data_IF_161986143917
#
_entry.id   IF_161986143917
#
_cell.length_a   1.000
_cell.length_b   1.000
_cell.length_c   1.000
_cell.angle_alpha   90.00
_cell.angle_beta   90.00
_cell.angle_gamma   90.00
#
_symmetry.space_group_name_H-M   'P 1'
#
loop_
_entity.id
_entity.type
_entity.pdbx_description
1 polymer ?
#
# COMPACT_ATOMS: atom_id res chain seq x y z
N UNK A 1 -35.13 -0.40 91.52
CA UNK A 1 -34.00 0.30 91.95
C UNK A 1 -32.93 1.37 91.18
N UNK A 2 -32.78 2.20 91.49
CA UNK A 2 -31.96 2.79 90.34
C UNK A 2 -31.01 2.88 91.17
N UNK A 3 -29.27 2.93 90.25
CA UNK A 3 -28.28 3.39 90.29
C UNK A 3 -27.80 3.36 89.35
N UNK A 4 -27.17 4.81 88.38
CA UNK A 4 -25.88 6.07 88.78
C UNK A 4 -24.68 4.63 88.66
N UNK A 5 -23.89 5.47 87.74
CA UNK A 5 -23.70 6.10 86.93
C UNK A 5 -22.07 6.35 86.43
N UNK A 6 -21.61 6.79 85.35
CA UNK A 6 -20.64 7.49 85.28
C UNK A 6 -19.94 7.98 83.67
N UNK A 7 -19.66 9.23 83.29
CA UNK A 7 -19.51 9.15 81.71
C UNK A 7 -17.85 9.18 81.82
N UNK A 8 -17.54 8.68 80.49
CA UNK A 8 -15.98 8.77 80.31
C UNK A 8 -16.26 8.72 78.54
N UNK A 9 -15.40 10.40 78.44
CA UNK A 9 -15.12 11.04 77.45
C UNK A 9 -13.97 9.91 76.81
N UNK A 10 -14.62 9.93 75.03
CA UNK A 10 -13.65 9.56 74.38
C UNK A 10 -12.53 10.64 73.90
N UNK A 11 -11.35 10.14 74.28
CA UNK A 11 -9.67 11.05 73.71
C UNK A 11 -9.40 9.99 72.37
N UNK A 12 -9.91 10.54 71.58
CA UNK A 12 -9.13 10.04 70.25
C UNK A 12 -7.53 10.33 70.46
N UNK A 13 -6.77 9.57 70.81
CA UNK A 13 -5.09 9.18 70.43
C UNK A 13 -4.81 8.65 69.34
N UNK A 14 -4.42 9.77 68.70
CA UNK A 14 -3.72 9.44 66.81
C UNK A 14 -2.18 8.65 67.50
N UNK A 15 -2.54 7.50 67.26
CA UNK A 15 -1.35 6.53 66.78
C UNK A 15 -1.35 6.47 65.11
N UNK A 16 -0.18 7.29 65.00
CA UNK A 16 0.73 7.15 62.99
C UNK A 16 1.11 6.03 62.92
N UNK A 17 0.05 5.04 62.23
CA UNK A 17 0.39 3.73 61.96
C UNK A 17 1.59 4.57 60.69
N UNK A 18 3.26 4.08 60.98
CA UNK A 18 4.08 3.81 59.86
C UNK A 18 3.90 3.10 59.24
N UNK A 19 2.82 2.64 58.01
CA UNK A 19 2.98 1.97 57.04
C UNK A 19 4.31 1.91 56.40
N UNK A 20 4.70 0.14 56.76
CA UNK A 20 5.97 0.33 55.58
C UNK A 20 5.56 0.39 54.33
N UNK A 21 6.38 1.51 53.59
CA UNK A 21 6.28 1.72 52.03
C UNK A 21 5.99 0.42 51.45
N UNK A 22 5.33 0.04 50.90
CA UNK A 22 5.07 -0.73 49.95
C UNK A 22 6.29 -1.34 48.89
N UNK A 23 6.78 -2.41 49.29
CA UNK A 23 7.69 -3.17 48.16
C UNK A 23 7.06 -2.86 46.60
N UNK A 24 8.25 -1.89 46.25
CA UNK A 24 8.20 -2.04 44.69
C UNK A 24 7.66 -3.35 44.30
N UNK A 25 6.61 -3.68 43.57
CA UNK A 25 6.57 -4.84 42.70
C UNK A 25 8.02 -5.33 41.79
N UNK A 26 8.37 -6.10 42.58
CA UNK A 26 9.66 -6.86 41.77
C UNK A 26 9.42 -7.56 40.57
N UNK A 27 9.56 -6.70 39.02
CA UNK A 27 9.21 -7.33 38.04
C UNK A 27 9.25 -8.63 38.18
N UNK A 28 7.98 -9.70 37.59
CA UNK A 28 7.80 -11.42 37.33
C UNK A 28 8.91 -11.61 36.19
N UNK A 29 9.68 -10.58 35.93
CA UNK A 29 10.57 -11.28 34.60
C UNK A 29 11.98 -10.79 34.58
N UNK A 30 12.87 -10.65 36.05
CA UNK A 30 14.00 -10.14 36.60
C UNK A 30 15.02 -11.90 36.14
N UNK A 31 15.88 -11.81 36.75
CA UNK A 31 17.14 -12.74 37.06
C UNK A 31 16.55 -13.99 37.49
N UNK A 32 15.58 -13.69 38.29
CA UNK A 32 14.78 -15.63 38.84
C UNK A 32 13.78 -15.95 37.43
N UNK A 33 13.65 -14.91 36.40
CA UNK A 33 12.95 -15.49 35.64
C UNK A 33 13.68 -16.08 33.69
N UNK A 34 14.31 -15.14 33.87
CA UNK A 34 15.48 -15.20 32.73
C UNK A 34 16.64 -15.86 32.60
N UNK A 35 16.99 -16.84 32.02
CA UNK A 35 18.04 -17.70 32.16
C UNK A 35 19.31 -17.28 32.09
N UNK A 36 20.60 -17.19 32.86
CA UNK A 36 21.40 -16.95 33.04
C UNK A 36 22.73 -17.63 32.30
N UNK A 37 22.30 -18.74 31.32
CA UNK A 37 22.51 -19.56 30.94
C UNK A 37 24.29 -18.65 29.16
N UNK A 38 25.49 -20.04 29.33
CA UNK A 38 26.37 -19.30 28.36
C UNK A 38 25.43 -19.27 26.58
N UNK A 39 25.90 -18.12 26.36
CA UNK A 39 25.64 -17.94 24.65
C UNK A 39 26.85 -17.47 23.74
N UNK A 40 26.88 -17.99 22.44
CA UNK A 40 28.04 -18.14 21.59
C UNK A 40 27.37 -16.50 20.72
N UNK A 41 28.32 -15.66 20.61
CA UNK A 41 28.32 -14.74 19.49
C UNK A 41 28.72 -15.47 18.22
N UNK A 42 28.69 -14.06 17.24
CA UNK A 42 28.49 -14.89 15.41
C UNK A 42 30.34 -14.79 15.53
N UNK A 43 30.69 -13.27 16.56
CA UNK A 43 32.58 -13.78 16.48
C UNK A 43 33.00 -15.00 17.55
N UNK A 44 32.28 -15.62 18.20
CA UNK A 44 32.94 -16.75 18.65
C UNK A 44 33.15 -16.54 20.49
N UNK A 45 32.60 -14.65 20.65
CA UNK A 45 32.83 -14.56 22.30
C UNK A 45 31.53 -15.39 22.95
N UNK A 46 31.83 -15.79 24.01
CA UNK A 46 31.32 -16.65 25.50
C UNK A 46 30.58 -15.28 25.98
N UNK A 47 29.07 -15.35 25.95
CA UNK A 47 29.10 -14.28 26.83
C UNK A 47 27.58 -15.40 27.53
N UNK A 48 26.95 -14.57 29.24
CA UNK A 48 25.91 -14.60 30.48
C UNK A 48 24.75 -13.83 29.58
N UNK A 49 23.46 -14.82 29.21
CA UNK A 49 22.31 -14.58 28.69
C UNK A 49 21.73 -13.62 29.12
N UNK A 50 21.39 -13.25 30.61
CA UNK A 50 20.87 -12.36 31.73
C UNK A 50 21.94 -11.33 31.79
N UNK A 51 22.97 -11.81 32.50
CA UNK A 51 24.18 -10.57 32.69
C UNK A 51 24.61 -9.94 31.68
N UNK A 52 25.23 -10.43 30.76
CA UNK A 52 25.67 -9.41 29.38
C UNK A 52 24.74 -8.96 28.59
N UNK A 53 23.45 -9.31 28.45
CA UNK A 53 22.58 -9.34 27.01
C UNK A 53 21.12 -8.50 27.56
N UNK A 54 20.83 -8.85 28.91
CA UNK A 54 19.15 -8.48 28.86
C UNK A 54 19.72 -7.66 29.97
N UNK A 55 20.59 -7.55 31.33
CA UNK A 55 20.53 -7.10 32.19
C UNK A 55 20.55 -4.93 32.02
N UNK A 56 19.91 -4.54 32.66
CA UNK A 56 19.73 -3.02 31.89
C UNK A 56 20.10 -2.75 31.40
N UNK A 57 19.26 -3.33 30.15
CA UNK A 57 19.42 -3.30 28.50
C UNK A 57 18.07 -2.81 27.78
N UNK A 58 17.84 -1.90 26.82
CA UNK A 58 16.54 -2.52 25.96
C UNK A 58 17.09 -3.13 24.87
N UNK A 59 15.93 -4.01 25.01
CA UNK A 59 16.79 -5.29 24.16
C UNK A 59 15.27 -5.97 22.88
N UNK A 60 15.39 -6.14 21.65
CA UNK A 60 14.92 -7.08 20.70
C UNK A 60 15.43 -8.19 20.56
N UNK A 61 14.81 -9.31 21.02
CA UNK A 61 14.64 -10.85 20.59
C UNK A 61 14.42 -11.03 19.33
N UNK A 62 14.76 -11.50 18.57
CA UNK A 62 13.95 -12.15 17.65
C UNK A 62 14.43 -13.99 17.39
N UNK A 63 13.95 -14.96 16.71
CA UNK A 63 14.15 -16.24 16.64
C UNK A 63 14.19 -16.19 15.77
N UNK A 64 15.68 -17.01 14.76
CA UNK A 64 16.44 -17.48 13.59
C UNK A 64 16.59 -18.87 13.19
N UNK A 65 17.21 -19.65 11.77
CA UNK A 65 17.97 -19.99 12.27
C UNK A 65 18.82 -19.68 10.27
N UNK A 66 19.75 -19.74 9.75
CA UNK A 66 20.59 -19.31 8.90
C UNK A 66 20.20 -19.94 7.10
N UNK A 67 19.38 -21.20 7.44
CA UNK A 67 19.21 -21.64 6.52
C UNK A 67 18.17 -21.68 6.18
N UNK A 68 16.95 -21.51 6.92
CA UNK A 68 15.32 -20.50 6.66
C UNK A 68 15.57 -19.48 5.27
N UNK A 69 14.73 -19.98 4.29
CA UNK A 69 14.57 -19.46 2.94
C UNK A 69 13.09 -18.30 2.96
N UNK A 70 12.38 -18.45 4.12
CA UNK A 70 11.26 -17.76 4.42
C UNK A 70 11.27 -16.48 4.99
N UNK A 71 10.56 -16.53 5.88
CA UNK A 71 10.49 -15.12 6.58
C UNK A 71 11.58 -14.78 7.59
N UNK A 72 12.57 -15.64 7.93
CA UNK A 72 14.02 -15.20 8.49
C UNK A 72 14.99 -14.38 7.75
N UNK A 73 14.85 -13.93 6.97
CA UNK A 73 15.91 -13.39 5.69
C UNK A 73 15.07 -11.55 6.01
N UNK A 74 13.41 -12.03 5.77
CA UNK A 74 13.09 -10.54 6.03
C UNK A 74 12.11 -10.48 6.85
N UNK A 75 12.74 -10.98 8.35
CA UNK A 75 13.03 -10.41 9.68
C UNK A 75 14.35 -9.95 9.96
N UNK A 76 15.35 -10.35 9.19
CA UNK A 76 16.28 -10.07 9.22
C UNK A 76 16.43 -8.39 8.67
N UNK A 77 16.17 -8.19 7.41
CA UNK A 77 15.90 -6.84 6.22
C UNK A 77 15.48 -6.12 7.28
N UNK A 78 14.07 -6.29 7.94
CA UNK A 78 13.26 -5.56 8.76
C UNK A 78 14.13 -4.77 9.76
N UNK A 79 14.51 -5.66 10.82
CA UNK A 79 15.58 -5.64 11.83
C UNK A 79 16.44 -4.56 11.34
N UNK A 80 17.25 -4.53 10.21
CA UNK A 80 18.15 -4.02 9.08
C UNK A 80 18.20 -2.32 9.17
N UNK A 81 16.45 -2.09 8.80
CA UNK A 81 15.61 -0.85 8.77
C UNK A 81 15.71 0.27 10.25
N UNK A 82 15.06 -1.06 11.17
CA UNK A 82 15.32 -0.76 12.76
C UNK A 82 16.06 0.20 12.75
N UNK A 83 17.15 -0.79 12.62
CA UNK A 83 18.57 -0.58 13.18
C UNK A 83 19.07 1.33 12.59
N UNK A 84 18.79 1.20 11.43
CA UNK A 84 19.39 2.68 10.64
C UNK A 84 18.34 3.58 10.79
N UNK A 85 16.92 3.52 11.49
CA UNK A 85 16.04 4.71 12.32
C UNK A 85 16.62 4.93 13.64
N UNK A 86 16.75 3.77 14.11
CA UNK A 86 17.02 4.06 15.55
C UNK A 86 18.61 4.88 15.83
N UNK A 87 19.37 4.67 14.91
CA UNK A 87 20.45 5.39 14.65
C UNK A 87 21.70 5.27 15.80
N UNK A 88 21.97 6.32 16.35
CA UNK A 88 23.48 6.43 17.30
C UNK A 88 22.48 5.39 19.02
N UNK A 89 21.16 5.08 18.96
CA UNK A 89 20.59 4.46 20.16
C UNK A 89 21.08 3.11 19.68
N UNK A 90 21.28 2.40 18.99
CA UNK A 90 21.68 0.87 18.77
C UNK A 90 23.27 0.93 19.09
N UNK A 91 23.50 -0.49 19.74
CA UNK A 91 24.31 -0.34 20.55
C UNK A 91 25.19 0.07 21.88
N UNK A 92 24.66 1.03 22.10
CA UNK A 92 24.48 2.30 23.43
C UNK A 92 23.68 1.78 24.29
N UNK A 93 22.22 1.91 24.21
CA UNK A 93 20.87 1.83 25.00
C UNK A 93 20.08 0.68 24.19
N UNK A 94 19.71 0.46 22.99
CA UNK A 94 19.10 -0.30 22.23
C UNK A 94 19.89 -1.40 22.02
N UNK A 95 19.57 -3.18 21.93
CA UNK A 95 20.18 -3.83 21.42
C UNK A 95 19.48 -4.81 20.74
N UNK A 96 19.98 -5.58 19.55
CA UNK A 96 19.25 -6.78 18.69
C UNK A 96 19.85 -8.01 18.94
N UNK A 97 19.34 -8.86 19.43
CA UNK A 97 19.38 -10.40 19.63
C UNK A 97 18.71 -11.38 18.66
N UNK A 98 19.71 -11.70 17.82
CA UNK A 98 19.26 -12.69 17.16
C UNK A 98 19.70 -14.35 17.44
N UNK A 99 18.59 -15.22 17.92
CA UNK A 99 18.95 -16.26 18.05
C UNK A 99 18.52 -17.21 17.56
N UNK A 100 19.70 -18.50 17.10
CA UNK A 100 19.33 -19.30 16.63
C UNK A 100 18.81 -20.56 16.83
N UNK A 101 17.46 -21.13 16.27
CA UNK A 101 16.42 -21.83 16.79
C UNK A 101 17.26 -23.31 16.37
N UNK A 102 18.41 -23.43 15.73
CA UNK A 102 19.19 -24.32 15.26
C UNK A 102 20.69 -24.62 15.35
N UNK A 103 20.84 -25.03 16.74
CA UNK A 103 22.15 -24.12 16.83
C UNK A 103 23.35 -25.51 16.30
N UNK A 104 22.94 -26.98 16.18
CA UNK A 104 23.60 -27.90 15.57
C UNK A 104 24.41 -27.52 14.53
N UNK A 105 23.42 -26.31 13.47
CA UNK A 105 23.73 -26.34 11.85
C UNK A 105 24.29 -24.84 12.06
N UNK A 106 23.81 -23.85 13.07
CA UNK A 106 24.27 -22.28 12.66
C UNK A 106 25.53 -22.18 13.71
N UNK A 107 26.38 -22.40 13.08
CA UNK A 107 27.91 -21.62 14.00
C UNK A 107 27.97 -20.37 13.65
N UNK A 108 29.10 -19.92 14.49
CA UNK A 108 29.41 -18.88 14.92
C UNK A 108 29.78 -18.40 13.73
N UNK A 109 30.31 -19.32 12.79
CA UNK A 109 30.59 -18.32 11.39
C UNK A 109 29.69 -18.07 10.67
N UNK A 110 28.69 -19.07 10.30
CA UNK A 110 27.20 -19.26 9.23
C UNK A 110 27.06 -17.90 10.06
N UNK A 111 26.68 -17.61 11.43
CA UNK A 111 25.72 -15.92 11.45
C UNK A 111 26.83 -15.34 11.43
N UNK A 112 27.67 -15.28 11.70
CA UNK A 112 28.87 -14.59 11.23
C UNK A 112 28.54 -14.06 9.61
N UNK A 113 28.91 -14.92 8.70
CA UNK A 113 27.71 -14.48 7.36
C UNK A 113 26.37 -14.24 7.35
N UNK A 114 25.59 -14.77 7.95
CA UNK A 114 24.21 -14.25 7.89
C UNK A 114 23.83 -12.55 8.32
N UNK A 115 24.38 -12.70 9.49
CA UNK A 115 25.03 -10.95 9.84
C UNK A 115 25.53 -9.97 9.02
N UNK A 116 26.76 -10.67 8.50
CA UNK A 116 27.24 -9.15 7.22
C UNK A 116 26.38 -9.31 5.93
N UNK A 117 25.32 -10.37 5.90
CA UNK A 117 24.64 -10.31 4.59
C UNK A 117 23.58 -9.41 4.68
N UNK A 118 23.02 -9.15 5.97
CA UNK A 118 22.31 -7.98 6.68
C UNK A 118 22.77 -6.37 6.85
N UNK A 119 23.73 -6.21 7.26
CA UNK A 119 24.21 -5.67 7.33
C UNK A 119 24.28 -4.87 8.89
N UNK A 120 24.11 -5.88 9.51
CA UNK A 120 24.42 -6.11 11.00
C UNK A 120 25.24 -5.15 11.71
N UNK A 121 24.79 -3.92 12.35
CA UNK A 121 25.88 -2.77 12.72
C UNK A 121 26.25 -3.30 14.86
N UNK A 122 26.86 -2.57 15.20
CA UNK A 122 26.96 -2.12 16.74
C UNK A 122 25.97 -2.26 17.42
N UNK A 123 25.79 -3.80 18.08
CA UNK A 123 24.82 -3.82 19.29
C UNK A 123 24.23 -4.98 18.56
N UNK A 124 24.09 -5.45 17.71
CA UNK A 124 23.04 -6.52 17.06
C UNK A 124 23.95 -7.70 16.56
N UNK A 125 23.67 -8.47 17.84
CA UNK A 125 24.32 -9.99 18.16
C UNK A 125 23.49 -11.17 17.55
N UNK A 126 24.39 -12.13 17.15
CA UNK A 126 23.39 -13.53 16.51
C UNK A 126 24.13 -14.46 17.40
N UNK A 127 23.22 -15.17 18.17
CA UNK A 127 23.66 -16.04 19.44
C UNK A 127 22.97 -17.48 18.64
N UNK A 128 24.01 -18.67 19.18
CA UNK A 128 23.63 -19.94 19.04
C UNK A 128 24.28 -20.33 20.30
N UNK A 129 24.46 -22.11 21.22
CA UNK A 129 24.92 -22.45 22.16
C UNK A 129 24.49 -23.88 22.25
N UNK A 130 24.49 -24.06 23.07
CA UNK A 130 24.41 -26.00 23.62
C UNK A 130 23.26 -25.89 23.34
N UNK A 131 22.33 -27.14 22.83
CA UNK A 131 20.98 -26.98 22.16
C UNK A 131 20.41 -26.72 23.47
N UNK A 132 20.31 -27.60 24.49
CA UNK A 132 19.74 -27.22 25.90
C UNK A 132 19.35 -26.04 26.46
N UNK A 133 20.87 -25.45 26.06
CA UNK A 133 20.26 -23.68 26.25
C UNK A 133 19.82 -23.08 25.94
N UNK A 134 19.71 -23.05 24.43
CA UNK A 134 19.18 -22.44 23.21
C UNK A 134 17.73 -22.99 23.89
N UNK A 135 17.56 -24.50 23.59
CA UNK A 135 15.88 -25.01 23.94
C UNK A 135 15.28 -24.09 25.48
N UNK A 136 16.26 -24.11 26.51
CA UNK A 136 15.90 -23.48 27.67
C UNK A 136 15.20 -21.73 27.31
N UNK A 137 16.06 -21.34 26.65
CA UNK A 137 15.94 -19.92 25.98
C UNK A 137 14.62 -19.72 25.63
N UNK A 138 14.53 -20.24 24.75
CA UNK A 138 13.30 -20.11 23.89
C UNK A 138 12.20 -20.57 24.61
N UNK A 139 11.97 -21.86 25.33
CA UNK A 139 10.87 -21.44 26.34
C UNK A 139 10.67 -20.76 27.32
N UNK A 140 11.52 -20.28 27.98
CA UNK A 140 11.22 -19.23 29.03
C UNK A 140 10.46 -17.66 28.11
N UNK A 141 11.56 -17.74 26.89
CA UNK A 141 11.24 -16.49 26.73
C UNK A 141 9.77 -16.65 25.52
N UNK A 142 9.23 -18.03 26.07
CA UNK A 142 7.66 -18.17 24.95
C UNK A 142 7.93 -18.39 23.71
N UNK A 143 9.23 -18.45 22.90
CA UNK A 143 8.97 -19.28 21.64
C UNK A 143 8.88 -20.90 21.69
N UNK A 144 8.09 -21.43 20.96
CA UNK A 144 7.63 -23.07 21.62
C UNK A 144 7.55 -23.43 19.66
N UNK A 145 7.86 -23.13 18.91
CA UNK A 145 8.17 -23.44 17.24
C UNK A 145 8.23 -25.04 17.46
N UNK A 146 7.39 -26.08 17.08
CA UNK A 146 7.63 -27.20 17.40
C UNK A 146 8.57 -28.33 16.43
N UNK A 147 9.24 -27.43 15.43
CA UNK A 147 9.49 -27.76 13.97
C UNK A 147 10.32 -26.90 13.20
N UNK A 148 11.71 -26.70 12.27
CA UNK A 148 12.00 -25.98 11.90
C UNK A 148 11.40 -25.66 10.69
N UNK A 149 10.43 -24.03 10.83
CA UNK A 149 9.88 -23.59 9.71
C UNK A 149 8.23 -23.38 10.48
N UNK A 150 8.06 -23.53 11.40
CA UNK A 150 6.89 -22.90 12.28
C UNK A 150 7.06 -21.86 12.32
N UNK A 151 6.81 -20.65 11.76
CA UNK A 151 7.12 -19.41 11.71
C UNK A 151 6.16 -18.50 12.42
N UNK A 152 6.97 -17.85 13.29
CA UNK A 152 6.26 -16.70 13.99
C UNK A 152 7.27 -15.25 13.73
N UNK A 153 6.15 -14.21 13.03
CA UNK A 153 6.43 -13.23 13.22
C UNK A 153 6.62 -11.87 13.69
N UNK A 154 6.71 -12.37 15.43
CA UNK A 154 6.72 -11.69 16.52
C UNK A 154 8.25 -11.68 17.04
N UNK A 155 8.71 -10.23 17.63
CA UNK A 155 9.79 -10.35 18.27
C UNK A 155 9.41 -9.88 19.66
N UNK A 156 10.49 -10.35 20.31
CA UNK A 156 10.52 -10.10 22.21
C UNK A 156 11.11 -8.16 22.50
N UNK A 157 10.27 -7.60 22.65
CA UNK A 157 10.90 -5.97 22.75
C UNK A 157 10.73 -5.89 24.37
N UNK A 158 11.70 -5.85 25.05
CA UNK A 158 12.28 -5.75 26.70
C UNK A 158 13.15 -4.80 27.47
N UNK A 159 12.93 -4.34 28.01
CA UNK A 159 13.76 -3.62 29.18
C UNK A 159 14.07 -3.88 30.66
N UNK A 160 15.59 -4.54 30.45
CA UNK A 160 15.95 -5.35 31.64
C UNK A 160 16.32 -4.25 33.12
N UNK A 161 16.21 -3.01 32.82
CA UNK A 161 16.55 -2.19 34.04
C UNK A 161 14.72 -2.17 34.51
N UNK A 162 13.85 -2.30 33.98
CA UNK A 162 12.70 -2.02 34.67
C UNK A 162 11.69 -3.52 34.68
N UNK A 163 12.67 -4.46 33.60
CA UNK A 163 11.79 -5.83 33.53
C UNK A 163 10.34 -5.74 33.00
N UNK A 164 10.30 -4.86 31.69
CA UNK A 164 8.98 -5.13 31.18
C UNK A 164 9.18 -5.33 30.02
N UNK A 165 8.29 -6.43 29.41
CA UNK A 165 8.65 -7.01 27.91
C UNK A 165 7.33 -6.65 27.88
N UNK A 166 7.14 -6.80 26.19
CA UNK A 166 6.09 -7.19 25.25
C UNK A 166 6.11 -8.12 24.29
N UNK A 167 5.18 -8.09 23.27
CA UNK A 167 5.70 -8.80 21.89
C UNK A 167 5.23 -7.89 21.05
N UNK A 168 5.60 -7.75 19.97
CA UNK A 168 5.44 -6.81 18.62
C UNK A 168 6.26 -7.46 17.44
N UNK A 169 6.21 -6.69 16.49
CA UNK A 169 6.55 -7.40 14.93
C UNK A 169 7.11 -6.42 14.20
N UNK A 170 8.50 -6.65 13.53
CA UNK A 170 8.89 -5.75 12.80
C UNK A 170 8.37 -5.74 10.98
N UNK A 171 7.03 -6.90 10.77
CA UNK A 171 6.30 -6.93 9.94
C UNK A 171 5.22 -5.70 9.55
N UNK A 172 5.21 -5.37 10.86
CA UNK A 172 3.71 -4.25 10.53
C UNK A 172 4.60 -2.85 9.60
N UNK A 173 4.14 -1.91 10.55
CA UNK A 173 4.64 -0.51 10.30
C UNK A 173 5.58 -0.29 11.07
N UNK A 174 6.91 0.22 10.45
CA UNK A 174 8.35 0.09 10.85
C UNK A 174 8.28 1.68 12.01
N UNK A 175 7.68 2.62 11.37
CA UNK A 175 7.96 3.71 12.52
C UNK A 175 7.18 3.39 13.46
N UNK A 176 5.96 2.38 14.10
CA UNK A 176 5.35 2.46 15.11
C UNK A 176 6.12 1.49 15.28
N UNK A 177 6.91 0.20 14.95
CA UNK A 177 8.08 -0.33 15.82
C UNK A 177 8.65 0.38 16.24
N UNK A 178 9.51 1.39 15.68
CA UNK A 178 10.74 1.89 15.95
C UNK A 178 10.48 3.19 17.60
N UNK A 179 9.00 3.84 17.31
CA UNK A 179 8.63 4.01 18.17
C UNK A 179 8.11 3.69 19.42
N UNK A 180 7.79 1.60 19.78
CA UNK A 180 7.43 0.88 20.48
C UNK A 180 9.02 0.72 20.98
N UNK A 181 9.95 0.66 20.77
CA UNK A 181 11.55 0.71 20.83
C UNK A 181 11.76 1.59 22.19
N UNK A 182 11.56 2.84 21.66
CA UNK A 182 11.46 4.17 22.32
C UNK A 182 10.79 4.54 23.70
N UNK A 183 9.67 3.74 23.50
CA UNK A 183 8.90 3.73 24.86
C UNK A 183 9.44 2.67 25.80
N UNK A 184 10.54 2.14 25.26
CA UNK A 184 10.73 1.01 26.28
C UNK A 184 12.39 2.00 27.47
N UNK A 185 12.16 2.91 26.90
CA UNK A 185 13.65 3.93 27.28
C UNK A 185 12.38 5.17 28.54
N UNK A 186 11.93 5.36 27.77
CA UNK A 186 10.72 6.27 28.54
C UNK A 186 9.67 5.65 29.65
N UNK A 187 10.54 5.64 30.80
CA UNK A 187 10.13 5.16 32.56
C UNK A 187 8.94 5.53 32.58
N UNK A 188 7.39 4.79 32.34
CA UNK A 188 6.56 5.02 32.45
C UNK A 188 6.33 4.50 33.73
N UNK A 189 7.76 4.86 34.60
CA UNK A 189 7.28 5.06 36.27
C UNK A 189 6.11 6.15 36.91
N UNK A 190 4.56 5.61 36.70
CA UNK A 190 4.03 6.52 37.04
C UNK A 190 2.55 6.35 36.46
N UNK A 191 2.65 5.93 35.39
CA UNK A 191 0.92 5.35 35.34
C UNK A 191 0.78 3.92 35.76
N UNK A 192 0.11 3.73 36.74
CA UNK A 192 -0.52 3.01 37.07
C UNK A 192 -1.38 2.18 35.70
N UNK A 193 -0.96 1.01 35.70
CA UNK A 193 -1.30 0.11 34.51
C UNK A 193 -3.22 0.10 35.05
N UNK A 194 -4.15 0.82 34.54
CA UNK A 194 -5.59 0.74 34.50
C UNK A 194 -5.77 -0.93 34.94
N UNK A 195 -6.23 -1.56 35.34
CA UNK A 195 -6.63 -2.57 36.16
C UNK A 195 -7.57 -3.28 34.73
N UNK A 196 -6.17 -4.61 34.27
CA UNK A 196 -6.68 -4.80 32.64
C UNK A 196 -8.20 -5.55 33.44
N UNK A 197 -9.00 -5.28 33.18
CA UNK A 197 -10.61 -5.78 33.50
C UNK A 197 -10.32 -6.70 32.94
N UNK A 198 -10.83 -7.93 33.75
CA UNK A 198 -10.87 -9.27 32.90
C UNK A 198 -12.04 -8.97 32.26
N UNK A 199 -11.76 -9.03 30.67
CA UNK A 199 -12.78 -8.91 29.74
C UNK A 199 -13.49 -10.23 29.47
N UNK A 200 -14.87 -10.06 29.94
CA UNK A 200 -15.65 -12.13 29.63
C UNK A 200 -15.50 -11.92 28.16
N UNK A 201 -14.95 -13.11 27.94
CA UNK A 201 -14.17 -14.08 26.92
C UNK A 201 -15.67 -13.04 25.87
N UNK A 202 -14.34 -12.62 25.22
CA UNK A 202 -14.95 -11.94 23.93
C UNK A 202 -15.79 -12.13 22.50
N UNK A 203 -16.44 -12.72 22.78
CA UNK A 203 -17.33 -13.21 21.91
C UNK A 203 -17.42 -12.03 21.11
N UNK A 204 -17.37 -11.23 19.74
CA UNK A 204 -18.15 -10.29 19.02
C UNK A 204 -17.41 -8.99 19.05
N UNK A 205 -16.50 -8.71 18.64
CA UNK A 205 -15.77 -7.34 18.93
C UNK A 205 -15.88 -7.41 17.24
N UNK A 206 -16.69 -6.70 16.43
CA UNK A 206 -16.63 -5.88 15.00
C UNK A 206 -15.50 -4.92 15.40
N UNK A 207 -14.15 -5.05 14.83
CA UNK A 207 -13.19 -3.95 14.32
C UNK A 207 -14.29 -2.56 13.45
N UNK A 208 -14.22 -1.30 14.22
CA UNK A 208 -14.42 -0.38 13.27
C UNK A 208 -13.54 -0.33 12.13
N UNK A 209 -13.90 -0.58 10.79
CA UNK A 209 -12.74 -0.32 9.60
C UNK A 209 -13.35 -1.67 8.59
N UNK A 210 -12.90 -1.32 7.47
CA UNK A 210 -13.29 -2.77 6.28
C UNK A 210 -12.13 -3.58 6.98
N UNK A 211 -12.63 -4.97 7.29
CA UNK A 211 -11.95 -6.29 7.75
C UNK A 211 -10.37 -6.25 6.89
N UNK A 212 -10.46 -6.17 6.05
CA UNK A 212 -9.44 -6.60 5.08
C UNK A 212 -8.04 -4.68 5.76
N UNK A 213 -8.36 -3.92 5.92
CA UNK A 213 -7.31 -3.24 6.29
C UNK A 213 -6.38 -3.66 7.22
N UNK A 214 -7.07 -3.82 8.43
CA UNK A 214 -6.40 -4.39 9.79
C UNK A 214 -5.26 -5.98 9.03
N UNK A 215 -6.13 -6.54 8.37
CA UNK A 215 -5.50 -7.71 7.52
C UNK A 215 -4.34 -7.29 6.55
N UNK A 216 -4.74 -6.07 6.02
CA UNK A 216 -3.35 -5.54 5.45
C UNK A 216 -1.95 -5.07 5.83
N UNK A 217 -2.44 -3.96 7.10
CA UNK A 217 -1.48 -3.96 7.47
C UNK A 217 -0.46 -4.86 8.17
N UNK A 218 -0.91 -6.06 9.09
CA UNK A 218 -0.47 -7.07 9.38
C UNK A 218 0.10 -7.89 8.50
N UNK A 219 -0.55 -8.66 7.16
CA UNK A 219 0.16 -9.41 6.59
C UNK A 219 1.00 -9.01 5.04
N UNK A 220 0.13 -7.85 4.83
CA UNK A 220 0.87 -7.67 3.38
C UNK A 220 1.73 -5.83 3.26
N UNK A 221 1.67 -5.09 3.59
CA UNK A 221 2.33 -4.13 4.32
C UNK A 221 3.37 -4.07 4.19
N UNK A 222 3.89 -5.09 4.79
CA UNK A 222 5.37 -5.38 4.57
C UNK A 222 6.16 -5.37 3.35
N UNK A 223 5.22 -5.91 2.52
CA UNK A 223 5.56 -6.45 0.67
C UNK A 223 5.25 -6.26 -0.10
N UNK A 224 4.53 -5.60 0.12
CA UNK A 224 3.26 -4.47 -1.00
C UNK A 224 2.94 -3.37 -0.59
N UNK A 225 2.70 -2.58 -1.24
CA UNK A 225 1.78 -1.42 -1.49
C UNK A 225 0.76 -1.02 -2.19
N UNK A 226 -0.31 -0.13 -2.23
CA UNK A 226 -1.12 -0.03 -3.23
C UNK A 226 -0.76 1.69 -3.48
N UNK A 227 -0.42 1.85 -4.98
CA UNK A 227 -0.46 2.71 -5.50
C UNK A 227 1.26 3.49 -5.25
N UNK A 228 2.22 2.73 -4.29
CA UNK A 228 2.96 3.25 -3.98
C UNK A 228 4.16 2.28 -4.70
N UNK A 229 4.09 1.69 -5.49
CA UNK A 229 5.47 1.33 -6.56
C UNK A 229 5.46 -0.22 -5.62
N UNK A 230 6.04 -0.91 -7.05
CA UNK A 230 6.65 -2.55 -6.35
C UNK A 230 7.73 -2.13 -4.94
N UNK A 231 7.76 -3.30 -4.41
CA UNK A 231 8.56 -3.33 -3.07
C UNK A 231 9.74 -4.67 -3.22
N UNK A 232 8.74 -5.58 -2.11
CA UNK A 232 9.28 -6.96 -1.61
C UNK A 232 8.24 -7.87 -2.75
N UNK A 233 7.53 -7.62 -3.01
CA UNK A 233 6.60 -7.98 -3.85
C UNK A 233 5.88 -6.57 -4.86
N UNK A 234 4.94 -7.27 -5.84
CA UNK A 234 4.89 -6.02 -6.57
C UNK A 234 3.59 -5.15 -6.10
N UNK A 235 3.66 -3.78 -6.54
CA UNK A 235 2.31 -3.15 -6.38
C UNK A 235 1.12 -3.77 -6.74
N UNK A 236 -0.10 -3.33 -5.60
CA UNK A 236 -1.37 -3.87 -5.81
C UNK A 236 -1.82 -3.15 -6.30
N UNK A 237 -2.01 -2.22 -6.65
CA UNK A 237 -3.00 -1.34 -7.73
C UNK A 237 -3.42 -1.39 -8.74
N UNK A 238 -4.69 -1.73 -8.62
CA UNK A 238 -5.49 -2.35 -10.04
C UNK A 238 -5.27 -3.80 -10.16
N UNK A 239 -4.77 -4.44 -9.35
CA UNK A 239 -4.47 -5.51 -9.18
C UNK A 239 -5.70 -6.90 -9.28
N UNK A 240 -6.78 -5.95 -8.57
CA UNK A 240 -8.56 -6.63 -8.80
C UNK A 240 -8.77 -6.49 -10.19
N UNK A 241 -8.21 -5.52 -10.89
CA UNK A 241 -8.82 -5.32 -12.33
C UNK A 241 -7.95 -6.41 -13.52
N UNK A 242 -6.65 -6.34 -12.83
CA UNK A 242 -5.64 -7.12 -13.84
C UNK A 242 -5.74 -8.82 -13.60
N UNK A 243 -6.99 -9.20 -12.66
CA UNK A 243 -6.75 -10.53 -12.23
C UNK A 243 -8.36 -10.92 -11.83
N UNK A 244 -8.45 -12.09 -11.84
CA UNK A 244 -9.81 -12.50 -11.73
C UNK A 244 -9.92 -12.59 -10.39
N UNK A 245 -11.01 -12.68 -9.72
CA UNK A 245 -11.60 -13.14 -8.01
C UNK A 245 -11.09 -13.93 -7.48
N UNK A 246 -11.38 -15.31 -8.24
CA UNK A 246 -11.14 -16.49 -7.46
C UNK A 246 -9.75 -17.00 -7.84
N UNK A 247 -9.18 -16.12 -9.08
CA UNK A 247 -7.69 -16.83 -8.96
C UNK A 247 -7.02 -15.54 -7.32
N UNK A 248 -6.92 -14.45 -7.33
CA UNK A 248 -6.94 -13.80 -6.05
C UNK A 248 -7.06 -14.43 -4.71
N UNK A 249 -8.26 -15.16 -4.73
CA UNK A 249 -8.65 -15.36 -3.30
C UNK A 249 -7.72 -16.94 -2.79
N UNK A 250 -7.36 -17.92 -4.15
CA UNK A 250 -7.04 -18.73 -4.04
C UNK A 250 -4.92 -18.58 -3.70
N UNK A 251 -4.51 -17.51 -4.90
CA UNK A 251 -3.28 -17.02 -4.53
C UNK A 251 -3.13 -16.34 -3.36
N UNK A 252 -3.65 -15.46 -2.71
CA UNK A 252 -3.33 -15.04 -1.11
C UNK A 252 -3.35 -16.24 -0.23
N UNK A 253 -4.58 -17.07 -0.32
CA UNK A 253 -4.75 -18.00 0.31
C UNK A 253 -3.86 -19.04 0.70
N UNK A 254 -2.94 -19.25 -0.40
CA UNK A 254 -2.57 -20.78 -0.91
C UNK A 254 -1.36 -20.37 -2.09
N UNK A 255 -0.46 -19.54 -2.16
CA UNK A 255 0.69 -19.20 -3.60
C UNK A 255 1.35 -20.31 -3.75
N UNK A 256 1.62 -21.20 -2.67
CA UNK A 256 1.91 -22.75 -2.85
C UNK A 256 1.51 -23.32 -3.56
N UNK A 257 0.60 -23.54 -3.61
CA UNK A 257 -0.63 -24.68 -4.06
C UNK A 257 -0.48 -24.35 -5.44
N UNK A 258 -0.99 -22.76 -5.82
CA UNK A 258 -0.86 -22.53 -7.53
C UNK A 258 0.67 -22.72 -8.12
N UNK A 259 2.17 -22.26 -7.51
CA UNK A 259 3.05 -22.88 -7.48
C UNK A 259 3.09 -24.34 -8.05
N UNK A 260 3.16 -25.34 -6.88
CA UNK A 260 2.91 -26.62 -7.65
C UNK A 260 1.98 -27.26 -8.42
N UNK A 261 0.94 -26.86 -8.70
CA UNK A 261 -0.27 -26.80 -9.69
C UNK A 261 0.82 -25.95 -11.22
N UNK A 262 1.56 -25.69 -11.35
CA UNK A 262 2.26 -25.48 -12.24
C UNK A 262 1.35 -23.73 -13.08
N UNK A 263 0.59 -22.91 -12.29
CA UNK A 263 0.16 -21.91 -12.45
C UNK A 263 1.03 -20.75 -13.19
N UNK A 264 0.28 -20.38 -14.51
CA UNK A 264 1.73 -19.53 -15.71
C UNK A 264 1.81 -18.22 -14.48
N UNK A 265 0.75 -17.92 -14.00
CA UNK A 265 1.11 -16.35 -13.78
C UNK A 265 1.96 -16.62 -12.53
N UNK A 266 1.72 -17.47 -11.50
CA UNK A 266 2.38 -17.57 -9.90
C UNK A 266 3.51 -17.93 -10.80
N UNK A 267 4.09 -18.82 -11.47
CA UNK A 267 5.67 -18.84 -11.71
C UNK A 267 6.07 -17.82 -12.57
N UNK A 268 5.38 -17.13 -13.07
CA UNK A 268 6.03 -15.85 -13.83
C UNK A 268 5.84 -14.38 -12.78
N UNK A 269 5.28 -14.53 -11.79
CA UNK A 269 5.73 -13.35 -11.00
C UNK A 269 6.36 -14.37 -9.96
N UNK A 270 6.74 -15.53 -9.52
CA UNK A 270 8.04 -15.65 -8.93
C UNK A 270 9.05 -15.54 -9.56
N UNK A 271 9.16 -15.56 -10.74
CA UNK A 271 10.87 -15.19 -11.74
C UNK A 271 11.10 -13.96 -11.74
N UNK A 272 9.32 -13.17 -11.75
CA UNK A 272 10.03 -11.90 -11.88
C UNK A 272 10.25 -11.32 -10.34
N UNK A 273 10.09 -12.01 -8.93
CA UNK A 273 10.39 -11.59 -7.74
C UNK A 273 11.30 -12.69 -7.09
N UNK A 274 12.16 -12.77 -7.19
CA UNK A 274 13.01 -14.01 -7.02
C UNK A 274 13.66 -14.11 -5.50
N UNK A 275 13.61 -12.77 -5.31
CA UNK A 275 14.60 -12.52 -3.91
C UNK A 275 13.57 -13.00 -2.87
N UNK A 276 12.64 -12.58 -2.78
CA UNK A 276 11.14 -13.17 -1.88
C UNK A 276 10.44 -13.83 -2.31
N UNK A 277 10.07 -14.99 -1.88
CA UNK A 277 8.38 -15.90 -2.57
C UNK A 277 7.26 -15.42 -1.33
N UNK A 278 6.39 -15.26 -2.55
CA UNK A 278 4.99 -14.98 -1.49
C UNK A 278 4.98 -16.13 -0.57
N UNK A 279 4.89 -16.11 0.94
CA UNK A 279 4.79 -17.16 1.72
C UNK A 279 2.88 -17.57 1.75
N UNK A 280 2.60 -18.71 2.44
CA UNK A 280 1.22 -19.01 2.58
C UNK A 280 1.26 -18.15 3.64
N UNK A 281 -0.16 -17.42 3.93
CA UNK A 281 -0.14 -16.22 4.89
C UNK A 281 -1.10 -16.85 6.10
N UNK A 282 -2.07 -18.17 5.70
CA UNK A 282 -2.72 -18.99 6.79
C UNK A 282 -3.73 -18.08 7.02
N UNK A 283 -4.61 -17.84 6.02
CA UNK A 283 -5.52 -16.75 6.34
C UNK A 283 -7.13 -18.13 5.64
N UNK A 284 -8.13 -17.34 5.80
CA UNK A 284 -9.64 -18.46 5.42
C UNK A 284 -9.91 -17.43 3.72
N UNK A 285 -10.46 -18.17 2.96
CA UNK A 285 -11.01 -17.41 2.00
C UNK A 285 -11.83 -15.96 1.99
N UNK A 286 -12.76 -16.00 3.77
CA UNK A 286 -13.58 -14.52 4.01
C UNK A 286 -12.75 -13.67 4.17
N UNK A 287 -11.27 -13.99 4.91
CA UNK A 287 -10.41 -12.67 4.82
C UNK A 287 -9.78 -12.59 3.83
N UNK A 288 -9.04 -13.33 2.81
CA UNK A 288 -9.06 -13.52 1.15
C UNK A 288 -9.97 -12.26 0.68
N UNK A 289 -11.27 -12.51 0.77
CA UNK A 289 -12.04 -12.04 0.33
C UNK A 289 -12.10 -9.99 1.19
N UNK A 290 -12.12 -9.75 2.23
CA UNK A 290 -11.94 -8.63 2.93
C UNK A 290 -10.98 -7.84 2.35
N UNK A 291 -9.75 -8.70 2.25
CA UNK A 291 -8.26 -8.05 2.07
C UNK A 291 -8.61 -7.30 0.10
N UNK A 292 -9.37 -8.20 -0.43
CA UNK A 292 -9.10 -7.69 -1.80
C UNK A 292 -10.45 -6.57 -1.85
N UNK A 293 -11.47 -6.47 -1.11
CA UNK A 293 -12.32 -5.76 -1.04
C UNK A 293 -11.38 -4.13 0.14
N UNK A 294 -10.51 -4.71 0.84
CA UNK A 294 -9.72 -3.27 1.17
C UNK A 294 -8.76 -3.03 -0.15
N UNK A 295 -8.15 -3.95 -1.23
CA UNK A 295 -6.99 -3.44 -1.57
C UNK A 295 -8.12 -2.81 -2.95
N UNK A 296 -9.29 -3.04 -3.43
CA UNK A 296 -10.03 -2.36 -4.07
C UNK A 296 -10.11 -1.00 -3.62
N UNK A 297 -10.47 -0.65 -2.48
CA UNK A 297 -10.98 1.02 -2.02
C UNK A 297 -10.07 1.48 -1.83
N UNK A 298 -8.40 0.96 -2.08
CA UNK A 298 -7.71 1.99 -2.12
C UNK A 298 -6.58 1.94 -3.98
N UNK A 299 -7.80 1.08 -4.63
CA UNK A 299 -6.84 1.18 -5.95
C UNK A 299 -7.17 2.80 -6.63
N UNK A 300 -6.97 3.27 -7.24
CA UNK A 300 -6.75 4.10 -8.18
C UNK A 300 -8.39 3.72 -9.32
N UNK A 301 -9.87 4.22 -8.87
CA UNK A 301 -10.80 4.12 -9.50
C UNK A 301 -10.55 4.37 -10.80
N UNK A 302 -11.06 2.94 -11.83
CA UNK A 302 -10.95 2.79 -13.04
C UNK A 302 -11.91 3.99 -13.29
N UNK A 303 -11.05 4.83 -14.68
CA UNK A 303 -12.07 5.60 -15.52
C UNK A 303 -12.96 5.29 -16.13
N UNK A 304 -14.14 5.46 -15.49
CA UNK A 304 -15.64 4.85 -15.99
C UNK A 304 -15.28 5.16 -17.81
N UNK A 305 -15.75 3.91 -18.18
CA UNK A 305 -16.52 4.10 -19.93
C UNK A 305 -17.03 5.15 -19.94
N UNK A 306 -16.27 6.27 -20.96
CA UNK A 306 -16.91 7.10 -21.27
C UNK A 306 -18.63 7.04 -22.43
N UNK A 307 -19.58 7.99 -21.90
CA UNK A 307 -20.65 7.54 -22.34
C UNK A 307 -20.58 8.31 -24.07
N UNK A 308 -20.01 7.15 -24.50
CA UNK A 308 -19.91 7.90 -26.46
C UNK A 308 -20.89 7.62 -27.58
N UNK A 309 -22.45 7.06 -26.56
CA UNK A 309 -23.44 6.71 -27.01
C UNK A 309 -24.18 8.46 -27.19
N UNK A 310 -24.16 9.10 -26.39
CA UNK A 310 -24.68 10.29 -26.40
C UNK A 310 -23.92 11.29 -27.60
N UNK A 311 -23.05 10.64 -28.43
CA UNK A 311 -22.64 11.46 -29.11
C UNK A 311 -23.09 10.95 -30.66
N UNK A 312 -24.33 9.79 -30.87
CA UNK A 312 -24.77 9.28 -31.22
C UNK A 312 -25.86 10.29 -31.74
N UNK A 313 -26.56 10.64 -31.00
CA UNK A 313 -27.60 12.46 -30.84
C UNK A 313 -27.05 13.17 -31.80
N UNK A 314 -25.70 13.62 -32.09
CA UNK A 314 -24.98 14.59 -33.20
C UNK A 314 -25.20 13.92 -34.94
N UNK A 315 -25.49 15.11 -35.27
CA UNK A 315 -25.13 14.93 -37.23
C UNK A 315 -23.92 15.51 -37.40
N UNK A 316 -23.20 14.83 -38.28
CA UNK A 316 -22.59 14.79 -39.52
C UNK A 316 -22.48 15.92 -39.94
N UNK A 317 -21.21 16.36 -40.97
CA UNK A 317 -21.19 17.29 -41.75
C UNK A 317 -22.21 16.78 -43.25
N UNK A 318 -22.39 15.80 -43.01
CA UNK A 318 -23.15 15.09 -44.14
C UNK A 318 -24.62 14.86 -44.34
N UNK A 319 -24.65 15.59 -42.94
CA UNK A 319 -26.22 15.52 -42.75
C UNK A 319 -26.97 14.47 -41.99
N UNK A 320 -26.42 13.26 -42.12
CA UNK A 320 -26.56 11.89 -41.64
C UNK A 320 -26.52 12.21 -39.74
N UNK A 321 -26.73 11.30 -38.69
CA UNK A 321 -26.67 10.94 -37.43
C UNK A 321 -25.26 9.86 -37.87
N UNK A 322 -24.06 10.48 -36.13
CA UNK A 322 -23.24 9.69 -36.02
C UNK A 322 -23.15 8.08 -35.87
N UNK A 323 -22.97 7.33 -37.15
CA UNK A 323 -22.98 5.72 -36.67
C UNK A 323 -22.11 5.95 -35.56
N UNK A 324 -22.66 4.98 -34.24
CA UNK A 324 -21.43 4.78 -33.37
C UNK A 324 -20.46 4.00 -33.75
N UNK A 325 -20.55 2.69 -34.59
CA UNK A 325 -19.97 1.66 -35.18
C UNK A 325 -18.42 2.38 -36.33
N UNK A 326 -18.66 3.70 -36.12
CA UNK A 326 -17.64 4.15 -36.94
C UNK A 326 -16.50 4.71 -35.52
N UNK A 327 -17.10 5.00 -34.36
CA UNK A 327 -16.34 5.50 -33.18
C UNK A 327 -15.83 3.99 -32.18
N UNK A 328 -16.78 3.23 -32.26
CA UNK A 328 -16.52 2.19 -31.05
C UNK A 328 -15.70 1.00 -31.25
N UNK A 329 -14.55 1.09 -30.60
CA UNK A 329 -13.77 -0.22 -30.65
C UNK A 329 -12.11 0.78 -31.24
N UNK A 330 -12.19 2.00 -31.43
CA UNK A 330 -11.73 2.94 -32.21
C UNK A 330 -10.77 4.26 -31.36
N UNK A 331 -9.33 4.14 -31.05
CA UNK A 331 -9.58 6.10 -30.16
C UNK A 331 -9.98 6.33 -31.02
N UNK A 332 -10.00 7.54 -30.02
CA UNK A 332 -10.58 9.34 -30.52
C UNK A 332 -9.94 10.03 -29.94
N UNK A 333 -9.94 11.49 -30.72
CA UNK A 333 -9.55 12.24 -30.54
C UNK A 333 -10.45 13.39 -30.90
N UNK A 334 -11.38 14.03 -29.78
CA UNK A 334 -12.60 14.75 -29.87
C UNK A 334 -12.40 15.76 -29.27
N UNK A 335 -12.27 17.13 -30.36
CA UNK A 335 -12.58 18.47 -30.23
C UNK A 335 -13.44 19.52 -30.38
N UNK A 336 -13.80 20.34 -28.96
CA UNK A 336 -15.07 21.03 -29.10
C UNK A 336 -14.66 22.60 -29.99
N UNK A 337 -14.90 23.21 -30.55
CA UNK A 337 -14.71 24.50 -31.27
C UNK A 337 -16.14 25.13 -32.22
N UNK A 338 -15.55 25.95 -33.20
CA UNK A 338 -16.60 26.48 -34.09
C UNK A 338 -15.94 27.10 -35.27
N UNK A 339 -16.93 27.07 -36.11
CA UNK A 339 -16.21 27.66 -37.92
C UNK A 339 -15.92 29.18 -37.56
N UNK A 340 -16.26 29.84 -36.35
CA UNK A 340 -16.13 31.31 -36.80
C UNK A 340 -14.66 31.72 -35.85
N UNK A 341 -13.94 30.16 -35.07
CA UNK A 341 -13.40 30.56 -34.48
C UNK A 341 -11.80 31.51 -34.82
N UNK A 342 -11.80 32.44 -34.66
CA UNK A 342 -10.55 33.49 -35.20
C UNK A 342 -8.81 33.01 -35.47
N UNK A 343 -8.68 31.71 -34.75
CA UNK A 343 -7.46 31.44 -34.54
C UNK A 343 -7.21 29.65 -34.22
N UNK A 344 -7.86 29.59 -33.15
CA UNK A 344 -7.23 28.37 -32.38
C UNK A 344 -7.62 26.91 -32.73
N UNK A 345 -9.09 27.15 -33.05
CA UNK A 345 -9.86 26.02 -34.46
C UNK A 345 -9.07 25.59 -35.31
N UNK A 346 -9.01 26.59 -36.37
CA UNK A 346 -8.21 26.25 -37.68
C UNK A 346 -6.69 26.15 -37.74
N UNK A 347 -6.15 26.15 -35.77
CA UNK A 347 -4.95 25.24 -35.67
C UNK A 347 -4.80 24.29 -35.30
N UNK A 348 -5.61 24.02 -34.50
CA UNK A 348 -6.21 22.59 -34.05
C UNK A 348 -6.39 21.06 -34.86
N UNK A 349 -7.24 22.01 -36.12
CA UNK A 349 -7.22 20.65 -37.04
C UNK A 349 -6.35 20.84 -38.07
N UNK A 350 -5.53 21.88 -38.06
CA UNK A 350 -4.68 21.43 -39.25
C UNK A 350 -3.62 20.87 -38.56
N UNK A 351 -3.64 20.93 -37.39
CA UNK A 351 -2.43 19.81 -36.37
C UNK A 351 -2.80 18.66 -36.68
N UNK A 352 -3.97 18.54 -36.07
CA UNK A 352 -4.42 17.06 -36.53
C UNK A 352 -4.87 16.05 -37.61
N UNK A 353 -4.56 17.41 -38.88
CA UNK A 353 -4.25 17.20 -40.05
C UNK A 353 -3.08 16.54 -40.42
N UNK A 354 -2.18 17.43 -39.87
CA UNK A 354 -0.59 16.30 -39.73
C UNK A 354 -0.34 15.48 -39.25
N UNK A 355 -0.77 15.37 -38.05
CA UNK A 355 -0.63 14.14 -37.20
C UNK A 355 -1.03 12.87 -38.38
N UNK A 356 -2.83 13.01 -38.79
CA UNK A 356 -3.09 12.36 -39.19
C UNK A 356 -2.09 11.57 -40.77
N UNK A 357 -1.36 12.62 -41.53
CA UNK A 357 -0.62 12.26 -42.53
C UNK A 357 0.71 11.72 -41.71
N UNK A 358 1.11 11.99 -40.87
CA UNK A 358 2.29 11.32 -40.52
C UNK A 358 2.16 10.03 -39.84
N UNK A 359 1.09 9.66 -39.37
CA UNK A 359 0.33 7.87 -39.12
C UNK A 359 0.42 7.07 -40.33
N UNK A 360 -0.07 7.72 -41.58
CA UNK A 360 -0.19 6.95 -42.80
C UNK A 360 -1.04 6.09 -42.74
N UNK A 361 -0.63 4.76 -43.21
CA UNK A 361 -2.40 3.71 -42.60
C UNK A 361 -2.82 3.21 -41.48
N UNK A 362 -2.04 3.57 -40.54
CA UNK A 362 -2.18 3.31 -39.37
C UNK A 362 -3.57 4.12 -38.75
N UNK A 363 -3.54 5.97 -39.47
CA UNK A 363 -4.43 6.28 -39.44
C UNK A 363 -6.08 6.08 -39.72
N UNK A 364 -5.99 5.23 -39.82
CA UNK A 364 -7.31 4.39 -40.71
C UNK A 364 -8.27 3.89 -39.16
N UNK A 365 -7.18 3.74 -38.32
CA UNK A 365 -7.69 3.00 -37.18
C UNK A 365 -8.00 4.28 -35.85
N UNK A 366 -7.47 5.06 -35.91
CA UNK A 366 -7.64 6.50 -35.21
C UNK A 366 -9.03 7.52 -35.61
N UNK A 367 -9.82 8.25 -35.03
CA UNK A 367 -11.06 8.83 -35.65
C UNK A 367 -11.00 10.39 -34.68
N UNK A 368 -10.98 11.61 -35.81
CA UNK A 368 -11.00 12.75 -35.33
C UNK A 368 -12.30 13.45 -35.37
N UNK A 369 -12.86 13.69 -34.52
CA UNK A 369 -14.18 14.50 -33.99
C UNK A 369 -14.25 15.64 -33.72
N UNK A 370 -14.39 16.72 -34.54
CA UNK A 370 -15.08 17.99 -34.36
C UNK A 370 -16.31 18.41 -33.71
N UNK A 371 -16.43 18.69 -32.70
CA UNK A 371 -18.02 19.03 -32.05
C UNK A 371 -18.17 20.22 -32.56
N UNK A 372 -19.06 21.07 -32.87
CA UNK A 372 -19.43 22.62 -32.96
C UNK A 372 -20.21 22.46 -31.45
N UNK A 373 -19.55 23.71 -30.98
CA UNK A 373 -20.50 24.61 -29.91
C UNK A 373 -21.33 25.96 -30.52
N UNK A 374 -21.59 25.75 -31.42
CA UNK A 374 -22.69 26.77 -32.12
C UNK A 374 -23.17 26.42 -33.13
N UNK A 375 -24.27 25.51 -32.80
CA UNK A 375 -25.30 24.70 -33.56
C UNK A 375 -26.38 25.73 -34.53
N UNK A 376 -26.38 27.26 -34.14
CA UNK A 376 -26.88 28.23 -34.95
C UNK A 376 -26.40 28.87 -36.23
N UNK A 377 -25.19 28.46 -36.07
CA UNK A 377 -24.28 29.22 -37.54
C UNK A 377 -23.82 27.56 -37.98
N UNK A 378 -23.19 26.74 -37.79
CA UNK A 378 -22.21 25.04 -37.85
C UNK A 378 -23.71 24.70 -38.29
N UNK A 379 -24.24 24.76 -39.79
CA UNK A 379 -25.11 23.19 -40.33
C UNK A 379 -24.07 22.68 -40.87
N UNK A 380 -24.58 21.12 -41.20
CA UNK A 380 -23.91 20.15 -41.72
C UNK A 380 -23.12 20.98 -43.18
N UNK A 381 -23.70 21.72 -44.16
CA UNK A 381 -23.38 22.48 -45.37
C UNK A 381 -21.84 23.74 -44.78
N UNK A 382 -22.07 24.26 -43.91
CA UNK A 382 -21.00 25.05 -43.02
C UNK A 382 -20.09 23.68 -42.96
N UNK A 383 -20.06 23.40 -42.07
CA UNK A 383 -19.01 22.12 -41.52
C UNK A 383 -18.51 21.74 -42.46
N UNK A 384 -18.96 21.15 -43.96
CA UNK A 384 -18.50 20.14 -44.82
C UNK A 384 -17.67 21.66 -45.48
N UNK A 385 -18.11 22.61 -45.81
CA UNK A 385 -17.66 23.66 -46.57
C UNK A 385 -15.79 23.59 -45.88
N UNK A 386 -15.99 23.79 -44.47
CA UNK A 386 -15.25 23.99 -43.48
C UNK A 386 -14.10 23.24 -43.29
N UNK A 387 -14.64 21.90 -43.29
CA UNK A 387 -13.68 20.58 -43.65
C UNK A 387 -12.77 20.28 -44.81
N UNK A 388 -13.13 21.16 -45.97
CA UNK A 388 -12.17 20.95 -47.36
C UNK A 388 -11.03 21.35 -47.41
N UNK A 389 -10.73 21.87 -46.39
CA UNK A 389 -9.05 22.73 -45.98
C UNK A 389 -8.48 21.64 -44.85
N UNK A 390 -9.26 20.47 -44.45
CA UNK A 390 -8.56 19.95 -43.85
C UNK A 390 -8.57 18.22 -44.09
N UNK A 391 -7.71 17.72 -43.34
CA UNK A 391 -7.68 15.96 -43.35
C UNK A 391 -8.80 15.34 -43.60
N UNK A 392 -9.37 14.41 -45.07
CA UNK A 392 -11.02 13.98 -44.83
C UNK A 392 -11.67 12.95 -43.81
N UNK A 393 -10.42 12.57 -43.14
CA UNK A 393 -10.45 11.81 -42.03
C UNK A 393 -11.24 12.10 -40.90
N UNK A 394 -11.41 13.66 -40.43
CA UNK A 394 -11.65 14.56 -39.66
C UNK A 394 -13.46 14.18 -40.27
N UNK A 395 -14.25 13.93 -38.93
CA UNK A 395 -15.98 14.14 -39.10
C UNK A 395 -15.99 15.07 -38.19
N UNK A 396 -17.12 16.04 -38.89
CA UNK A 396 -17.66 17.60 -38.01
C UNK A 396 -18.81 17.11 -37.05
N UNK A 397 -18.92 17.17 -36.36
CA UNK A 397 -20.45 17.06 -35.84
C UNK A 397 -21.16 18.14 -35.08
N UNK A 398 -22.36 18.74 -35.36
CA UNK A 398 -23.26 19.52 -35.06
C UNK A 398 -24.82 18.82 -34.82
N UNK A 399 -25.67 19.81 -33.74
CA UNK A 399 -26.96 18.96 -33.60
C UNK A 399 -27.82 20.15 -32.84
N UNK A 400 -28.78 19.47 -31.94
CA UNK A 400 -29.53 20.61 -31.31
C UNK A 400 -28.82 20.94 -29.98
N UNK A 401 -28.81 21.90 -29.55
CA UNK A 401 -28.10 22.88 -28.32
C UNK A 401 -27.88 22.05 -26.76
N UNK A 402 -29.23 21.04 -27.29
CA UNK A 402 -29.16 20.10 -25.56
C UNK A 402 -28.33 18.80 -26.02
N UNK A 403 -28.11 18.20 -27.47
CA UNK A 403 -27.64 16.96 -27.88
C UNK A 403 -25.75 17.68 -27.26
N UNK A 404 -25.77 18.81 -27.97
CA UNK A 404 -24.18 19.40 -27.78
C UNK A 404 -23.99 19.61 -26.51
N UNK A 405 -24.48 20.11 -25.49
CA UNK A 405 -24.41 20.55 -24.03
C UNK A 405 -24.25 19.18 -23.28
N UNK A 406 -24.67 17.92 -23.41
CA UNK A 406 -24.84 16.76 -23.23
C UNK A 406 -23.66 15.86 -23.45
N UNK A 407 -23.19 16.15 -24.88
CA UNK A 407 -21.82 15.63 -25.71
C UNK A 407 -20.87 16.64 -24.35
N UNK A 408 -20.67 17.60 -24.40
CA UNK A 408 -19.90 18.55 -23.92
C UNK A 408 -19.61 17.62 -22.49
N UNK A 409 -20.77 17.84 -21.68
CA UNK A 409 -20.56 16.99 -20.16
C UNK A 409 -20.14 15.88 -20.03
N UNK A 410 -20.09 15.09 -20.90
CA UNK A 410 -19.47 13.81 -21.24
C UNK A 410 -18.19 13.73 -20.48
N UNK A 411 -17.45 14.76 -21.37
CA UNK A 411 -15.60 15.13 -21.40
C UNK A 411 -15.52 16.48 -20.57
N UNK A 412 -16.40 16.75 -19.88
CA UNK A 412 -15.80 17.86 -18.89
C UNK A 412 -15.58 19.31 -19.14
N UNK A 413 -16.11 19.39 -20.99
CA UNK A 413 -15.85 19.93 -22.06
C UNK A 413 -16.80 21.80 -21.66
N UNK A 414 -16.15 22.67 -20.73
CA UNK A 414 -17.00 23.78 -20.62
C UNK A 414 -17.05 24.95 -22.12
N UNK A 415 -17.82 25.56 -22.21
CA UNK A 415 -18.36 26.88 -23.12
C UNK A 415 -19.16 27.11 -22.73
N UNK A 416 -19.06 28.87 -22.74
CA UNK A 416 -19.98 29.87 -22.74
C UNK A 416 -20.36 30.80 -23.90
N UNK A 417 -21.26 30.81 -24.64
CA UNK A 417 -21.75 32.37 -25.30
C UNK A 417 -21.42 33.48 -24.87
N UNK A 418 -20.78 34.17 -25.74
CA UNK A 418 -20.52 35.47 -25.42
C UNK A 418 -20.71 36.69 -26.25
N UNK A 419 -21.36 37.42 -26.06
CA UNK A 419 -22.05 38.57 -27.18
C UNK A 419 -21.37 39.72 -27.01
N UNK A 420 -20.16 39.80 -28.20
CA UNK A 420 -19.25 41.20 -28.33
C UNK A 420 -19.99 42.36 -29.38
N UNK A 421 -20.26 43.28 -28.99
CA UNK A 421 -21.02 44.58 -30.24
C UNK A 421 -22.24 43.16 -30.68
N UNK A 422 -22.51 43.72 -31.60
CA UNK A 422 -22.98 42.59 -33.32
C UNK A 422 -22.89 41.35 -33.16
N UNK A 423 -21.66 41.10 -32.46
CA UNK A 423 -21.28 39.86 -32.91
C UNK A 423 -21.31 38.60 -31.66
N UNK A 424 -21.75 37.00 -31.85
CA UNK A 424 -22.10 36.41 -31.28
C UNK A 424 -20.20 35.71 -31.53
N UNK A 425 -19.84 35.44 -30.52
CA UNK A 425 -18.29 34.22 -29.79
C UNK A 425 -18.70 33.31 -28.89
N UNK A 426 -17.48 32.53 -29.12
CA UNK A 426 -18.04 31.57 -27.59
C UNK A 426 -16.77 31.25 -26.59
N UNK A 427 -16.51 31.57 -25.72
CA UNK A 427 -15.42 31.01 -24.55
C UNK A 427 -15.77 29.49 -24.49
N UNK A 428 -14.78 28.72 -24.73
CA UNK A 428 -14.88 27.60 -25.18
C UNK A 428 -13.46 26.95 -24.40
N UNK A 429 -13.67 25.64 -23.89
CA UNK A 429 -12.37 24.70 -23.19
C UNK A 429 -11.44 24.05 -24.86
N UNK A 430 -10.54 24.41 -24.71
CA UNK A 430 -9.35 24.35 -26.03
C UNK A 430 -8.31 23.26 -25.67
N UNK A 431 -9.66 22.06 -24.92
CA UNK A 431 -8.63 20.68 -24.97
C UNK A 431 -9.19 19.83 -26.05
N UNK A 432 -8.22 18.81 -26.44
CA UNK A 432 -8.50 17.92 -27.13
C UNK A 432 -8.48 16.49 -26.71
N UNK A 433 -9.90 15.75 -26.28
CA UNK A 433 -9.89 14.44 -25.60
C UNK A 433 -9.98 13.16 -26.01
N UNK A 434 -9.05 12.74 -25.40
CA UNK A 434 -8.18 11.74 -26.20
C UNK A 434 -9.22 10.17 -25.14
N UNK A 435 -9.62 9.51 -26.31
CA UNK A 435 -10.33 7.98 -26.04
C UNK A 435 -9.80 6.92 -26.49
N UNK A 436 -9.47 5.83 -25.57
CA UNK A 436 -8.74 4.72 -26.16
C UNK A 436 -9.82 3.74 -26.86
N UNK A 437 -9.31 2.75 -27.24
CA UNK A 437 -10.29 2.04 -28.22
C UNK A 437 -11.17 1.22 -27.26
N UNK A 438 -11.04 1.00 -25.90
CA UNK A 438 -12.00 0.64 -25.31
C UNK A 438 -13.04 1.54 -24.48
N UNK A 439 -13.02 2.73 -24.92
CA UNK A 439 -14.03 3.54 -24.63
C UNK A 439 -13.65 4.59 -23.43
N UNK A 440 -12.51 4.64 -23.33
CA UNK A 440 -11.74 5.27 -21.92
C UNK A 440 -11.63 6.46 -22.13
N UNK A 441 -11.69 7.68 -21.77
CA UNK A 441 -10.99 8.83 -21.52
C UNK A 441 -9.48 8.38 -20.73
N UNK A 442 -8.79 8.42 -21.50
CA UNK A 442 -7.06 8.55 -21.27
C UNK A 442 -6.03 9.62 -21.02
N UNK A 443 -6.63 10.50 -21.94
CA UNK A 443 -5.47 11.93 -21.79
C UNK A 443 -6.49 13.06 -22.25
N UNK A 444 -6.39 14.01 -21.53
CA UNK A 444 -6.51 15.62 -22.89
C UNK A 444 -5.52 16.09 -23.20
N UNK A 445 -5.32 16.60 -24.19
CA UNK A 445 -4.57 17.73 -24.36
C UNK A 445 -4.30 19.15 -24.90
N UNK A 446 -4.30 20.26 -24.53
CA UNK A 446 -4.58 21.27 -24.74
C UNK A 446 -4.20 21.83 -26.10
N UNK A 447 -4.61 23.27 -26.41
CA UNK A 447 -4.27 23.61 -28.08
C UNK A 447 -2.65 24.03 -27.91
N UNK A 448 -2.65 24.47 -27.02
CA UNK A 448 -0.85 24.72 -27.16
C UNK A 448 -0.06 22.82 -27.36
N UNK A 449 -0.35 22.36 -27.19
CA UNK A 449 0.29 20.66 -27.08
C UNK A 449 0.85 20.52 -28.49
N UNK A 450 1.76 20.84 -28.65
CA UNK A 450 3.13 20.57 -30.12
C UNK A 450 2.31 19.03 -30.50
N UNK A 451 2.70 19.21 -32.42
CA UNK A 451 2.40 17.93 -32.36
C UNK A 451 3.08 16.58 -32.25
N UNK A 452 4.45 16.47 -31.38
CA UNK A 452 4.83 15.62 -30.98
C UNK A 452 4.96 14.84 -29.95
N UNK A 453 3.63 15.20 -29.07
CA UNK A 453 2.66 15.02 -27.96
C UNK A 453 1.89 14.18 -28.55
N UNK A 454 1.08 14.93 -29.47
CA UNK A 454 -0.05 14.48 -30.15
C UNK A 454 0.12 13.02 -30.91
N UNK A 455 1.43 12.98 -31.50
CA UNK A 455 1.69 11.93 -32.35
C UNK A 455 2.11 10.83 -31.74
N UNK A 456 2.68 11.23 -30.41
CA UNK A 456 3.16 10.23 -29.02
C UNK A 456 2.12 9.42 -28.51
N UNK A 457 0.92 10.34 -27.69
CA UNK A 457 -0.15 9.80 -27.33
C UNK A 457 -0.63 8.59 -28.63
N UNK A 458 -1.23 8.95 -29.65
CA UNK A 458 -1.83 8.13 -30.96
C UNK A 458 -1.02 7.14 -31.17
N UNK A 459 0.26 6.91 -31.01
CA UNK A 459 1.12 6.07 -30.92
C UNK A 459 1.06 4.87 -29.83
N UNK A 460 1.09 5.28 -28.77
CA UNK A 460 0.46 4.27 -27.58
C UNK A 460 -0.78 3.87 -27.72
N UNK A 461 -2.05 3.92 -28.10
CA UNK A 461 -3.15 3.94 -28.32
C UNK A 461 -3.14 2.57 -29.98
N UNK A 462 -2.42 3.06 -30.77
CA UNK A 462 -2.19 2.25 -32.44
C UNK A 462 -0.89 1.60 -32.13
N UNK A 463 -0.75 0.65 -31.12
CA UNK A 463 0.78 -0.18 -31.48
C UNK A 463 0.44 -0.66 -33.18
N UNK A 464 1.92 -1.02 -33.60
CA UNK A 464 2.26 -1.35 -35.06
C UNK A 464 2.00 -2.65 -35.00
#
# INVERSE_FOLDING_TARGET
>A
MRWLGRLATALLAATALILPGGAAHASRWGKDYVPNVPVVTQDGRVLNFYDDLIKDKIFVVSFLFTSCRDVCPLAAARLAQAQEKLGAHMGRDVFFYSISVDPENDTPARLKQYAEAFGAGPGWLFLTGAPEDIRLIRDRLGERSRFLGEHRNDVLLGNGATGEWQRDSPMGDMNRFVMAIHAMDLGTAGRKASPVKTVPNMEGYVLKGPPGEALFLKACAGCHTVGGGDRVGPDLAGVSQRRRLDWLLRFIANPEQLRRAQDPIALALAAKYPAVRMPAISISEGEAADLVAYIQSREPKRPQRTPLETLSALSTQDGTRLDLRQIQGRPLAIFFGFTHCPSVCPTALLEWSNVLERLGPQAERVRVLFVTVDPERDKPPVLKAYLESFDRRIIALTGGEEDIAAAAKVFGAHYARIVEGDGVTYDHTLNTYIVDASGRLVSSLSAESDESARVAVLRRLVPD
#
